data_IF_817535390215
#
_entry.id   IF_817535390215
#
_cell.length_a   1.000
_cell.length_b   1.000
_cell.length_c   1.000
_cell.angle_alpha   90.00
_cell.angle_beta   90.00
_cell.angle_gamma   90.00
#
_symmetry.space_group_name_H-M   'P 1'
#
loop_
_entity.id
_entity.type
_entity.pdbx_description
1 polymer ?
#
# COMPACT_ATOMS: atom_id res chain seq x y z
N UNK A 1 -9.67 22.77 23.54
CA UNK A 1 -8.36 22.47 22.49
C UNK A 1 -7.38 21.26 22.94
N UNK A 2 -7.50 20.36 22.50
CA UNK A 2 -7.01 18.82 22.64
C UNK A 2 -5.54 19.22 22.18
N UNK A 3 -4.53 19.65 21.67
CA UNK A 3 -3.19 20.02 20.85
C UNK A 3 -2.97 21.61 20.96
N UNK A 4 -1.53 21.41 21.31
CA UNK A 4 -0.82 22.53 21.53
C UNK A 4 0.50 22.15 20.34
N UNK A 5 0.26 23.53 19.30
CA UNK A 5 1.73 23.56 18.19
C UNK A 5 2.38 24.52 18.45
N UNK A 6 4.12 24.23 18.62
CA UNK A 6 4.59 25.12 19.13
C UNK A 6 5.47 25.56 17.61
N UNK A 7 5.80 26.63 17.35
CA UNK A 7 6.46 27.00 15.75
C UNK A 7 7.18 28.03 15.86
N UNK A 8 8.51 27.80 15.45
CA UNK A 8 9.48 28.67 15.99
C UNK A 8 10.06 29.32 14.59
N UNK A 9 11.27 30.04 14.37
CA UNK A 9 11.63 30.76 13.55
C UNK A 9 12.35 30.06 12.40
N UNK A 10 12.73 29.27 13.09
CA UNK A 10 13.40 27.96 11.43
C UNK A 10 12.91 26.67 11.53
N UNK A 11 11.78 26.86 11.35
CA UNK A 11 10.38 26.32 10.95
C UNK A 11 10.59 24.92 11.31
N UNK A 12 10.83 24.90 13.05
CA UNK A 12 10.78 23.62 13.74
C UNK A 12 9.45 23.64 14.40
N UNK A 13 8.40 22.57 14.12
CA UNK A 13 7.26 22.55 14.23
C UNK A 13 7.00 21.40 15.67
N UNK A 14 6.96 21.28 16.55
CA UNK A 14 6.52 20.80 18.01
C UNK A 14 5.19 20.59 18.58
N UNK A 15 4.56 19.58 18.77
CA UNK A 15 2.87 19.11 19.06
C UNK A 15 3.27 18.85 20.10
N UNK A 16 2.20 19.01 21.08
CA UNK A 16 2.25 18.75 22.75
C UNK A 16 0.67 18.16 22.52
N UNK A 17 -0.25 17.57 23.88
CA UNK A 17 -1.15 18.00 24.82
C UNK A 17 -1.63 19.39 24.96
N UNK A 18 -2.41 19.35 25.13
CA UNK A 18 -2.79 21.02 26.06
C UNK A 18 -2.46 21.28 27.27
N UNK A 19 -2.10 20.16 27.84
CA UNK A 19 -1.27 20.42 29.51
C UNK A 19 0.08 20.72 29.13
N UNK A 20 0.86 20.19 28.08
CA UNK A 20 2.35 20.79 27.54
C UNK A 20 2.89 19.09 27.62
N UNK A 21 2.17 18.26 27.57
CA UNK A 21 3.04 16.45 27.08
C UNK A 21 3.35 16.45 26.17
N UNK A 22 4.46 16.51 25.45
CA UNK A 22 4.85 16.49 24.23
C UNK A 22 5.05 14.97 23.47
N UNK A 23 3.96 15.26 22.12
CA UNK A 23 3.63 14.20 21.28
C UNK A 23 4.73 13.97 20.41
N UNK A 24 5.03 14.95 19.47
CA UNK A 24 5.93 14.74 18.12
C UNK A 24 6.46 15.86 17.90
N UNK A 25 7.79 15.57 18.23
CA UNK A 25 9.55 17.07 17.92
C UNK A 25 9.96 16.46 17.00
N UNK A 26 10.28 17.84 16.64
CA UNK A 26 11.10 18.09 15.33
C UNK A 26 12.67 17.24 16.10
N UNK A 27 13.03 16.84 15.41
CA UNK A 27 14.48 15.76 15.76
C UNK A 27 15.73 17.66 15.53
N UNK A 28 16.20 17.46 16.79
CA UNK A 28 17.03 18.54 17.12
C UNK A 28 18.59 18.75 16.53
N UNK A 29 18.72 17.16 15.99
CA UNK A 29 20.10 16.73 15.38
C UNK A 29 20.46 16.62 13.89
N UNK A 30 21.58 16.70 13.58
CA UNK A 30 21.50 16.88 12.19
C UNK A 30 21.10 15.45 11.47
N UNK A 31 20.05 15.02 10.80
CA UNK A 31 20.17 14.05 9.96
C UNK A 31 21.27 13.33 9.56
N UNK A 32 22.20 12.12 9.78
CA UNK A 32 23.21 11.53 8.65
C UNK A 32 22.44 10.39 8.72
N UNK A 33 22.66 10.32 6.84
CA UNK A 33 22.51 8.86 6.24
C UNK A 33 23.78 8.36 7.07
N UNK A 34 23.08 7.06 7.27
CA UNK A 34 24.61 6.08 7.41
C UNK A 34 25.04 6.09 6.05
N UNK A 35 25.95 6.27 5.78
CA UNK A 35 26.86 5.64 4.87
C UNK A 35 27.15 4.49 4.89
N UNK A 36 26.71 3.55 3.96
CA UNK A 36 26.95 1.94 4.51
C UNK A 36 28.46 2.26 3.76
N UNK A 37 28.74 1.53 5.33
CA UNK A 37 30.39 1.47 5.42
C UNK A 37 30.83 0.07 4.80
N UNK A 38 31.15 1.09 2.95
CA UNK A 38 31.76 0.05 2.32
C UNK A 38 32.87 0.53 2.09
N UNK A 39 34.04 -0.58 2.38
CA UNK A 39 35.25 0.03 2.48
C UNK A 39 35.88 0.22 0.43
N UNK A 40 35.24 0.27 0.09
CA UNK A 40 34.96 1.17 -0.98
C UNK A 40 34.48 2.49 -1.47
N UNK A 41 34.76 3.25 -1.80
CA UNK A 41 34.17 4.73 -1.91
C UNK A 41 33.18 4.22 -3.27
N UNK A 42 31.58 5.03 -3.14
CA UNK A 42 30.96 4.94 -4.31
C UNK A 42 31.11 4.92 -5.40
N UNK A 43 32.59 6.09 -6.04
CA UNK A 43 33.29 6.40 -6.97
C UNK A 43 33.56 4.73 -7.55
N UNK A 44 34.51 4.02 -6.12
CA UNK A 44 35.28 2.74 -6.86
C UNK A 44 33.94 1.96 -7.07
N UNK A 45 33.40 1.51 -6.68
CA UNK A 45 32.44 0.79 -6.80
C UNK A 45 32.08 1.18 -8.27
N UNK A 46 31.32 2.35 -8.63
CA UNK A 46 30.53 3.13 -9.64
C UNK A 46 31.94 2.65 -10.71
N UNK A 47 33.38 2.88 -10.56
CA UNK A 47 34.15 2.60 -11.45
C UNK A 47 34.43 0.70 -11.90
N UNK A 48 34.16 -0.13 -11.07
CA UNK A 48 34.16 -1.23 -11.24
C UNK A 48 32.78 -2.32 -12.28
N UNK A 49 31.88 -0.71 -11.83
CA UNK A 49 30.53 -1.55 -13.10
C UNK A 49 29.34 -1.96 -11.91
N UNK A 50 30.06 -1.89 -10.64
CA UNK A 50 28.64 -2.11 -9.80
C UNK A 50 27.28 -0.93 -9.59
N UNK A 51 26.29 -1.64 -9.42
CA UNK A 51 25.07 -0.69 -9.41
C UNK A 51 25.38 -0.23 -8.02
N UNK A 52 25.58 0.99 -8.37
CA UNK A 52 25.64 2.06 -6.45
C UNK A 52 23.56 2.43 -6.45
N UNK A 53 23.11 2.30 -7.83
CA UNK A 53 21.75 2.98 -7.31
C UNK A 53 21.08 2.70 -5.82
N UNK A 54 21.26 1.81 -5.15
CA UNK A 54 20.82 1.26 -3.52
C UNK A 54 21.60 2.30 -3.00
N UNK A 55 22.77 2.98 -2.83
CA UNK A 55 23.75 3.15 -2.11
C UNK A 55 23.46 4.85 -2.05
N UNK A 56 22.79 5.65 -3.01
CA UNK A 56 22.18 7.29 -3.40
C UNK A 56 21.23 7.43 -2.66
N UNK A 57 21.46 8.23 -2.06
CA UNK A 57 20.19 9.06 -1.46
C UNK A 57 18.87 9.21 -2.38
N UNK A 58 17.70 9.05 -2.42
CA UNK A 58 16.63 9.17 -3.29
C UNK A 58 16.40 11.02 -3.28
N UNK A 59 16.34 11.57 -4.70
CA UNK A 59 15.81 12.74 -4.45
C UNK A 59 14.80 13.04 -3.49
N UNK A 60 14.79 13.69 -3.22
CA UNK A 60 13.22 14.06 -2.13
C UNK A 60 13.46 15.81 -2.25
N UNK A 61 11.81 16.55 -2.19
CA UNK A 61 11.79 17.40 -2.08
C UNK A 61 11.83 18.47 -0.83
N UNK A 62 11.13 17.14 -0.58
CA UNK A 62 10.35 17.67 1.22
C UNK A 62 11.05 16.51 2.30
N UNK A 63 11.21 16.64 3.20
CA UNK A 63 11.90 15.67 4.39
C UNK A 63 11.17 16.64 5.91
N UNK A 64 10.55 15.95 6.42
CA UNK A 64 10.22 15.97 7.76
C UNK A 64 10.86 14.72 8.87
N UNK A 65 12.05 15.44 9.62
CA UNK A 65 12.53 14.59 10.84
C UNK A 65 12.33 14.87 11.86
N UNK A 66 11.57 13.44 12.10
CA UNK A 66 11.02 13.82 13.95
C UNK A 66 12.06 13.02 15.12
N UNK A 67 12.05 13.19 16.66
CA UNK A 67 12.64 12.49 17.24
C UNK A 67 11.82 11.26 17.56
N UNK A 68 12.15 10.13 17.52
CA UNK A 68 12.03 8.88 17.65
C UNK A 68 12.06 8.54 19.39
N UNK A 69 11.51 8.27 20.51
CA UNK A 69 11.18 8.13 21.77
C UNK A 69 11.48 6.36 21.94
N UNK A 70 12.24 5.95 22.70
CA UNK A 70 12.54 4.49 23.33
C UNK A 70 10.96 4.07 23.06
N UNK A 71 9.96 4.50 23.51
CA UNK A 71 8.96 3.86 23.49
C UNK A 71 7.82 4.00 22.85
N UNK A 72 7.89 4.40 21.63
CA UNK A 72 7.36 5.01 20.62
C UNK A 72 6.72 3.47 19.63
N UNK A 73 5.65 3.22 19.61
CA UNK A 73 5.21 2.21 18.20
C UNK A 73 4.43 2.79 17.70
N UNK A 74 4.81 2.17 16.31
CA UNK A 74 4.11 2.73 15.00
C UNK A 74 3.34 1.53 14.19
N UNK A 75 2.27 2.05 13.78
CA UNK A 75 1.45 1.37 13.43
C UNK A 75 0.77 1.99 11.74
N UNK A 76 0.11 0.97 10.62
CA UNK A 76 -0.41 1.85 9.74
C UNK A 76 0.31 1.85 8.20
N UNK A 77 0.06 3.09 7.21
CA UNK A 77 0.90 2.95 6.45
C UNK A 77 0.18 1.92 4.93
N UNK A 78 -0.83 1.67 5.22
CA UNK A 78 -1.72 0.54 4.46
C UNK A 78 -0.77 -0.96 4.26
N UNK A 79 -1.10 -1.49 3.15
CA UNK A 79 -0.36 -2.74 2.91
C UNK A 79 1.52 -2.66 3.16
N UNK A 80 1.61 -3.54 3.84
CA UNK A 80 3.51 -2.94 4.43
C UNK A 80 3.99 -4.85 5.30
N UNK A 81 4.90 -4.92 4.46
CA UNK A 81 5.67 -6.15 4.94
C UNK A 81 5.91 -6.04 6.37
N UNK A 82 6.38 -7.39 7.60
CA UNK A 82 7.04 -6.91 8.03
C UNK A 82 5.96 -7.25 9.34
N UNK A 83 5.96 -6.63 10.48
CA UNK A 83 5.70 -7.16 11.71
C UNK A 83 4.91 -5.97 12.33
N UNK A 84 3.31 -5.90 12.81
CA UNK A 84 2.34 -5.24 12.74
C UNK A 84 3.22 -3.94 13.64
N UNK A 85 3.76 -3.36 14.59
CA UNK A 85 4.53 -2.81 14.79
C UNK A 85 5.74 -2.84 13.77
N UNK A 86 5.81 -1.36 13.22
CA UNK A 86 6.41 -1.01 12.10
C UNK A 86 7.89 -0.50 12.34
N UNK A 87 7.97 -0.23 13.76
CA UNK A 87 9.29 0.46 14.34
C UNK A 87 10.75 -0.45 13.48
N UNK A 88 11.30 0.24 13.09
CA UNK A 88 12.63 -0.17 12.91
C UNK A 88 12.91 -0.53 11.36
N UNK A 89 11.76 -0.50 10.69
CA UNK A 89 11.42 -0.68 9.36
C UNK A 89 11.52 0.86 8.13
N UNK A 90 11.71 0.34 7.11
CA UNK A 90 11.36 1.64 6.05
C UNK A 90 10.83 0.90 4.67
N UNK A 91 9.53 2.03 4.84
CA UNK A 91 8.76 2.16 3.65
C UNK A 91 8.28 2.94 2.74
N UNK A 92 8.21 2.37 1.56
CA UNK A 92 8.08 3.22 0.36
C UNK A 92 6.42 3.37 0.08
N UNK A 93 6.15 4.60 -0.04
CA UNK A 93 4.34 4.75 -0.66
C UNK A 93 4.42 5.12 -2.33
N UNK A 94 4.41 3.77 -2.75
CA UNK A 94 4.71 3.46 -4.11
C UNK A 94 3.86 2.37 -4.50
N UNK A 95 3.07 2.09 -5.01
CA UNK A 95 1.75 0.86 -5.33
C UNK A 95 2.84 0.07 -5.89
N UNK A 96 3.17 -1.30 -5.98
CA UNK A 96 4.26 -2.27 -6.45
C UNK A 96 3.61 -3.91 -6.64
N UNK A 97 3.47 -3.64 -7.97
CA UNK A 97 3.39 -5.66 -8.28
C UNK A 97 4.70 -6.33 -7.93
N UNK A 98 4.79 -7.20 -7.02
CA UNK A 98 5.38 -8.04 -6.18
C UNK A 98 4.87 -9.31 -6.40
N UNK A 99 5.31 -10.19 -7.63
CA UNK A 99 4.65 -11.32 -7.84
C UNK A 99 5.62 -12.40 -6.99
N UNK A 100 6.61 -12.06 -6.29
CA UNK A 100 7.77 -13.41 -5.35
C UNK A 100 7.13 -13.24 -4.02
N UNK A 101 7.52 -14.73 -3.57
CA UNK A 101 7.06 -14.51 -1.83
C UNK A 101 8.13 -13.72 -1.65
N UNK A 102 6.73 -13.04 -0.54
CA UNK A 102 6.48 -11.72 0.44
C UNK A 102 7.54 -12.02 1.66
N UNK A 103 8.14 -11.30 1.80
CA UNK A 103 9.54 -11.10 3.27
C UNK A 103 9.27 -9.89 4.16
N UNK A 104 10.28 -9.40 4.99
CA UNK A 104 9.84 -8.36 5.93
C UNK A 104 10.92 -7.29 5.66
N UNK A 105 11.61 -7.48 4.46
CA UNK A 105 12.34 -6.52 3.99
C UNK A 105 11.71 -5.72 2.45
N UNK A 106 10.35 -5.85 2.08
CA UNK A 106 9.86 -5.54 0.94
C UNK A 106 9.19 -4.10 1.88
N UNK A 107 9.75 -2.92 0.84
CA UNK A 107 8.96 -1.52 1.01
C UNK A 107 8.04 -0.89 0.76
N UNK A 108 7.62 -2.07 -0.22
CA UNK A 108 6.08 -1.01 -0.99
C UNK A 108 5.56 -2.57 -1.15
N UNK A 109 4.01 -2.23 -1.57
CA UNK A 109 3.55 -3.30 -1.49
C UNK A 109 2.22 -2.92 -2.27
N UNK A 110 1.14 -3.63 -2.33
CA UNK A 110 0.22 -3.37 -3.43
C UNK A 110 -1.17 -1.96 -2.65
N UNK A 111 -1.07 -1.33 -1.67
CA UNK A 111 -1.59 -0.45 -1.40
C UNK A 111 -0.78 0.57 -0.56
N UNK A 112 -0.71 1.83 -0.77
CA UNK A 112 -0.10 3.25 0.03
C UNK A 112 -1.46 3.70 0.85
N UNK A 113 -1.12 4.17 1.93
CA UNK A 113 -1.88 4.67 2.40
C UNK A 113 -0.92 5.39 3.63
N UNK A 114 -0.72 6.57 3.25
CA UNK A 114 0.38 7.54 3.89
C UNK A 114 -0.21 8.33 5.36
N UNK A 115 -0.63 7.30 6.18
CA UNK A 115 -1.29 7.57 8.04
C UNK A 115 -0.57 6.84 8.37
N UNK A 116 0.21 7.93 9.60
CA UNK A 116 1.05 7.07 10.24
C UNK A 116 0.49 7.37 11.74
N UNK A 117 0.44 5.68 12.68
CA UNK A 117 -0.10 5.96 13.98
C UNK A 117 0.80 5.89 14.91
N UNK A 118 1.42 6.65 15.68
CA UNK A 118 2.19 6.00 17.24
C UNK A 118 1.31 6.31 18.52
N UNK A 119 1.75 5.04 18.85
CA UNK A 119 1.12 4.69 20.20
C UNK A 119 2.71 5.00 21.31
N UNK A 120 2.44 6.56 22.30
CA UNK A 120 3.54 6.26 23.31
C UNK A 120 3.48 5.37 24.33
N UNK A 121 4.92 5.25 25.17
CA UNK A 121 5.06 4.38 26.23
C UNK A 121 4.10 4.70 27.51
N UNK A 122 3.29 5.72 27.18
CA UNK A 122 2.63 5.89 28.12
C UNK A 122 1.18 5.80 27.69
N UNK A 123 0.44 5.49 26.71
CA UNK A 123 -0.35 4.71 26.22
C UNK A 123 -0.70 6.30 25.89
N UNK A 124 -0.36 7.06 25.35
CA UNK A 124 -1.00 8.89 24.20
C UNK A 124 -0.70 8.10 22.74
N UNK A 125 -1.83 8.21 21.94
CA UNK A 125 -2.17 8.08 20.59
C UNK A 125 -1.65 9.44 19.64
N UNK A 126 -1.13 9.73 18.71
CA UNK A 126 -1.44 10.38 17.87
C UNK A 126 -0.87 10.00 16.44
N UNK A 127 -1.79 10.41 15.35
CA UNK A 127 -1.53 10.10 13.78
C UNK A 127 -1.15 11.35 13.35
N UNK A 128 -0.56 11.17 12.05
CA UNK A 128 0.20 11.84 11.11
C UNK A 128 -0.24 11.30 9.97
N UNK A 129 -1.57 12.36 9.14
CA UNK A 129 -1.72 11.93 7.38
C UNK A 129 -1.21 12.49 6.81
N UNK A 130 -0.38 12.15 5.98
CA UNK A 130 0.53 13.43 4.97
C UNK A 130 -0.91 13.45 3.59
N UNK A 131 -1.09 14.59 3.51
CA UNK A 131 -1.79 14.61 2.47
C UNK A 131 -0.62 14.91 0.67
N UNK A 132 -0.11 14.03 0.53
CA UNK A 132 0.55 13.83 -0.81
C UNK A 132 0.61 12.39 -0.87
N UNK A 133 0.15 12.48 -2.75
CA UNK A 133 0.55 11.47 -3.34
C UNK A 133 1.47 11.20 -4.34
N UNK A 134 2.55 11.78 -4.26
CA UNK A 134 3.83 11.38 -5.26
C UNK A 134 4.42 10.34 -4.20
N UNK A 135 5.18 9.64 -4.67
CA UNK A 135 5.98 8.97 -4.16
C UNK A 135 6.90 8.98 -2.61
N UNK A 136 6.52 8.39 -1.35
CA UNK A 136 7.66 9.41 -0.45
C UNK A 136 8.11 7.78 0.55
N UNK A 137 8.89 8.33 0.85
CA UNK A 137 9.78 7.54 2.12
C UNK A 137 9.17 7.22 3.67
N UNK A 138 9.14 6.41 3.96
CA UNK A 138 8.93 6.33 5.53
C UNK A 138 9.63 5.78 6.34
N UNK A 139 10.77 6.32 7.32
CA UNK A 139 11.79 5.39 7.68
C UNK A 139 11.73 5.56 9.47
N UNK A 140 11.28 4.40 10.19
CA UNK A 140 11.11 4.58 11.57
C UNK A 140 11.77 3.51 12.23
N UNK A 141 13.14 4.56 12.50
CA UNK A 141 14.05 3.98 13.36
C UNK A 141 15.28 2.95 12.55
N UNK A 142 14.86 2.64 11.61
CA UNK A 142 16.11 1.62 10.55
C UNK A 142 17.30 2.59 10.59
N UNK A 143 17.48 3.57 10.03
CA UNK A 143 18.48 4.02 9.13
C UNK A 143 19.03 4.72 10.69
N UNK A 144 18.12 5.26 11.76
CA UNK A 144 19.19 5.44 13.03
C UNK A 144 17.87 5.91 14.22
N UNK A 145 18.18 5.35 15.36
CA UNK A 145 17.04 4.98 16.42
C UNK A 145 16.84 6.00 17.40
N UNK A 146 17.38 7.21 17.00
CA UNK A 146 17.37 8.68 17.95
C UNK A 146 16.00 9.34 16.95
N UNK A 147 15.30 9.19 15.82
CA UNK A 147 14.58 9.94 14.98
C UNK A 147 14.02 9.00 13.80
N UNK A 148 12.78 9.07 13.72
CA UNK A 148 11.81 9.02 12.09
C UNK A 148 11.72 10.11 11.27
N UNK A 149 11.64 9.68 9.88
CA UNK A 149 11.58 10.56 8.71
C UNK A 149 10.30 10.49 7.95
N UNK A 150 9.79 11.17 7.18
CA UNK A 150 8.72 11.36 6.05
C UNK A 150 9.77 12.03 4.93
N UNK A 151 9.94 11.72 3.51
CA UNK A 151 10.21 12.39 2.80
C UNK A 151 9.35 11.91 1.59
N UNK A 152 9.20 12.79 0.91
CA UNK A 152 8.25 13.24 -0.61
C UNK A 152 9.15 13.42 -1.80
N UNK A 153 9.87 12.86 -2.79
CA UNK A 153 9.79 13.31 -4.59
C UNK A 153 9.01 14.96 -4.72
N UNK A 154 8.18 14.75 -4.29
CA UNK A 154 7.38 16.15 -5.31
C UNK A 154 5.74 16.39 -4.36
N UNK A 155 5.54 17.32 -5.06
CA UNK A 155 4.03 17.73 -4.55
C UNK A 155 4.63 18.69 -3.04
N UNK A 156 3.68 18.89 -2.15
CA UNK A 156 3.81 19.90 -0.63
C UNK A 156 3.97 19.30 0.44
N UNK A 157 4.28 19.56 1.51
CA UNK A 157 4.40 19.55 2.67
C UNK A 157 3.33 19.48 3.67
N UNK A 158 1.81 18.63 3.14
CA UNK A 158 0.64 19.35 3.84
C UNK A 158 0.38 17.81 4.75
N UNK A 159 0.52 18.42 6.10
CA UNK A 159 -0.37 16.42 6.67
C UNK A 159 -0.94 17.24 7.93
N UNK A 160 -1.92 16.12 8.27
CA UNK A 160 -2.67 16.78 9.32
C UNK A 160 -2.51 15.84 10.95
N UNK A 161 -2.31 16.48 11.65
CA UNK A 161 -2.03 15.75 13.45
C UNK A 161 -3.08 16.06 13.95
N UNK A 162 -3.27 14.27 14.30
CA UNK A 162 -4.93 14.02 15.12
C UNK A 162 -4.29 13.52 16.07
N UNK A 163 -4.55 13.93 17.38
CA UNK A 163 -4.54 13.11 18.58
C UNK A 163 -5.54 12.39 19.03
N UNK A 164 -5.67 11.04 19.86
CA UNK A 164 -6.61 10.71 20.93
C UNK A 164 -5.80 9.97 22.12
N UNK A 165 -7.12 9.37 22.88
CA UNK A 165 -6.83 8.85 24.34
C UNK A 165 -6.04 7.26 23.73
N UNK A 166 -6.13 6.70 22.66
CA UNK A 166 -5.62 5.54 22.31
C UNK A 166 -5.80 5.56 20.67
N UNK A 167 -4.96 4.82 19.88
CA UNK A 167 -5.58 4.27 18.56
C UNK A 167 -6.65 4.24 17.99
N UNK A 168 -7.56 3.77 18.67
CA UNK A 168 -9.07 3.77 18.19
C UNK A 168 -9.51 5.18 17.77
N UNK A 169 -9.35 6.45 18.74
CA UNK A 169 -9.63 7.49 18.68
C UNK A 169 -9.09 8.29 17.26
N UNK A 170 -7.80 7.70 17.27
CA UNK A 170 -6.80 8.36 16.23
C UNK A 170 -7.16 8.10 14.97
N UNK A 171 -8.22 6.62 14.58
CA UNK A 171 -8.50 6.01 13.64
C UNK A 171 -9.89 6.97 13.06
N UNK A 172 -10.94 7.30 14.52
CA UNK A 172 -11.63 7.85 13.67
C UNK A 172 -11.60 9.09 13.60
N UNK A 173 -10.58 10.31 14.46
CA UNK A 173 -10.04 11.48 13.66
C UNK A 173 -9.97 10.98 12.11
N UNK A 174 -9.17 10.00 11.48
CA UNK A 174 -8.64 9.83 10.29
C UNK A 174 -10.07 9.82 9.61
N UNK A 175 -10.95 8.59 9.96
CA UNK A 175 -11.96 8.70 9.08
C UNK A 175 -13.30 9.52 8.89
N UNK A 176 -12.98 10.66 10.07
CA UNK A 176 -13.85 11.80 9.88
C UNK A 176 -13.44 12.54 9.05
N UNK A 177 -12.09 12.25 8.35
CA UNK A 177 -11.57 13.62 7.63
C UNK A 177 -11.57 12.33 6.04
N UNK A 178 -11.60 11.17 5.83
CA UNK A 178 -11.38 10.57 4.85
C UNK A 178 -12.35 9.90 4.41
N UNK A 179 -13.54 9.76 5.43
CA UNK A 179 -14.97 8.70 5.18
C UNK A 179 -14.18 7.70 6.04
N UNK A 180 -15.84 6.31 6.32
CA UNK A 180 -15.90 5.53 6.25
C UNK A 180 -15.66 4.64 5.36
N UNK A 181 -15.39 3.19 5.50
CA UNK A 181 -15.76 1.88 4.29
C UNK A 181 -17.02 1.61 4.44
N UNK A 182 -17.86 1.36 3.07
CA UNK A 182 -19.20 0.95 3.08
C UNK A 182 -19.19 -0.79 3.98
N UNK A 183 -20.10 -0.88 4.99
CA UNK A 183 -20.30 -2.13 5.10
C UNK A 183 -20.52 -3.79 3.76
N UNK A 184 -19.61 -4.12 3.67
CA UNK A 184 -19.47 -4.82 2.81
C UNK A 184 -20.19 -6.07 2.49
N UNK A 185 -20.75 -6.48 1.62
CA UNK A 185 -21.38 -8.01 1.32
C UNK A 185 -20.89 -8.76 1.93
N UNK A 186 -21.42 -10.20 3.11
CA UNK A 186 -20.63 -11.13 3.83
C UNK A 186 -19.91 -11.89 3.18
N UNK A 187 -20.37 -12.44 1.86
CA UNK A 187 -19.67 -13.51 0.98
C UNK A 187 -18.06 -12.56 0.95
N UNK A 188 -17.77 -11.12 0.29
CA UNK A 188 -16.67 -10.63 0.30
C UNK A 188 -15.45 -10.60 1.58
N UNK A 189 -15.88 -11.16 2.85
CA UNK A 189 -15.52 -11.49 3.89
C UNK A 189 -14.76 -13.61 3.79
N UNK A 190 -15.21 -14.00 2.79
CA UNK A 190 -15.00 -15.40 2.85
C UNK A 190 -13.91 -15.95 1.92
N UNK A 191 -13.74 -16.98 1.80
CA UNK A 191 -12.34 -17.19 1.07
C UNK A 191 -12.69 -17.08 -0.57
N UNK A 192 -11.98 -16.46 -1.11
CA UNK A 192 -11.82 -15.97 -2.45
C UNK A 192 -10.46 -16.53 -3.13
N UNK A 193 -10.93 -17.70 -4.09
CA UNK A 193 -9.71 -18.43 -4.88
C UNK A 193 -9.81 -17.81 -5.92
N UNK A 194 -8.26 -17.42 -6.23
CA UNK A 194 -7.72 -16.83 -7.58
C UNK A 194 -6.58 -17.45 -8.53
N UNK A 195 -6.25 -17.62 -9.40
CA UNK A 195 -4.85 -18.20 -9.99
C UNK A 195 -4.93 -17.66 -11.30
N UNK A 196 -3.65 -17.24 -11.67
CA UNK A 196 -3.40 -17.29 -13.35
C UNK A 196 -3.10 -18.70 -13.73
N UNK A 197 -3.90 -18.39 -14.67
CA UNK A 197 -3.93 -20.03 -15.76
C UNK A 197 -4.86 -21.10 -15.31
N UNK A 198 -6.67 -20.11 -14.81
CA UNK A 198 -7.49 -21.09 -15.48
C UNK A 198 -7.65 -20.87 -16.34
N UNK A 199 -7.81 -21.36 -17.92
CA UNK A 199 -7.21 -21.19 -19.44
C UNK A 199 -9.21 -21.63 -19.60
N UNK A 200 -9.99 -22.63 -19.32
CA UNK A 200 -11.24 -22.65 -19.55
C UNK A 200 -12.26 -22.83 -18.63
N UNK A 201 -13.60 -23.01 -18.74
CA UNK A 201 -14.76 -22.82 -18.05
C UNK A 201 -14.62 -24.40 -17.09
N UNK A 202 -13.92 -25.60 -17.52
CA UNK A 202 -13.36 -26.82 -17.46
C UNK A 202 -12.66 -26.74 -15.90
N UNK A 203 -11.22 -25.93 -16.04
CA UNK A 203 -10.79 -25.52 -14.77
C UNK A 203 -11.42 -24.66 -14.03
N UNK A 204 -12.06 -24.16 -14.06
CA UNK A 204 -13.16 -23.12 -12.88
C UNK A 204 -14.10 -24.13 -12.29
N UNK A 205 -14.62 -25.15 -13.34
CA UNK A 205 -15.68 -26.15 -12.87
C UNK A 205 -14.91 -27.07 -11.85
N UNK A 206 -13.59 -27.76 -12.34
CA UNK A 206 -12.91 -28.22 -11.44
C UNK A 206 -12.65 -27.78 -10.49
N UNK A 207 -12.14 -26.93 -10.35
CA UNK A 207 -11.87 -26.22 -8.35
C UNK A 207 -12.84 -25.34 -8.18
N UNK A 208 -14.04 -25.70 -8.65
CA UNK A 208 -15.23 -25.34 -7.23
C UNK A 208 -15.70 -26.67 -7.15
N UNK A 209 -16.15 -27.38 -8.13
CA UNK A 209 -16.54 -28.91 -7.78
C UNK A 209 -15.55 -29.63 -6.34
N UNK A 210 -14.30 -29.36 -6.84
CA UNK A 210 -13.00 -29.98 -5.72
C UNK A 210 -13.41 -29.32 -4.09
N UNK A 211 -13.79 -28.30 -3.97
CA UNK A 211 -13.73 -27.38 -2.64
C UNK A 211 -15.31 -27.65 -2.38
N UNK A 212 -16.15 -27.89 -2.95
CA UNK A 212 -17.20 -28.86 -3.00
C UNK A 212 -17.36 -29.70 -2.29
N UNK A 213 -16.68 -31.02 -3.08
CA UNK A 213 -16.37 -32.17 -2.48
C UNK A 213 -15.37 -32.24 -1.00
N UNK A 214 -14.28 -31.71 -1.47
CA UNK A 214 -13.55 -31.62 -0.17
C UNK A 214 -14.30 -31.29 0.83
N UNK A 215 -15.46 -30.33 0.77
CA UNK A 215 -16.02 -29.49 1.96
C UNK A 215 -15.54 -28.74 2.38
N UNK A 216 -14.67 -28.21 1.77
CA UNK A 216 -13.92 -26.50 2.02
C UNK A 216 -14.78 -25.34 1.31
N UNK A 217 -14.77 -24.35 2.56
CA UNK A 217 -15.31 -23.16 2.20
C UNK A 217 -14.85 -22.24 0.93
N UNK A 218 -15.89 -21.89 0.12
CA UNK A 218 -15.40 -21.28 -1.14
C UNK A 218 -16.62 -20.58 -1.72
N UNK A 219 -16.59 -19.14 -1.30
CA UNK A 219 -17.39 -18.17 -1.03
C UNK A 219 -17.33 -17.00 -2.83
N UNK A 220 -16.02 -17.33 -3.29
CA UNK A 220 -15.75 -16.31 -4.65
C UNK A 220 -14.72 -17.08 -5.37
N UNK A 221 -14.66 -17.09 -6.75
CA UNK A 221 -13.56 -17.33 -7.53
C UNK A 221 -13.52 -16.58 -8.83
N UNK A 222 -12.12 -15.85 -8.95
CA UNK A 222 -11.84 -14.94 -9.85
C UNK A 222 -11.30 -15.82 -10.95
N UNK A 223 -11.73 -15.43 -12.21
CA UNK A 223 -11.63 -15.41 -13.62
C UNK A 223 -10.36 -14.61 -13.82
N UNK A 224 -9.31 -15.14 -14.30
CA UNK A 224 -7.68 -14.14 -14.68
C UNK A 224 -8.20 -13.46 -16.08
N UNK A 225 -6.60 -13.62 -16.60
CA UNK A 225 -6.75 -12.72 -18.14
C UNK A 225 -7.60 -13.63 -18.58
N UNK A 226 -7.33 -14.82 -18.98
CA UNK A 226 -7.66 -15.95 -19.86
C UNK A 226 -9.12 -16.59 -20.40
N UNK A 227 -9.64 -15.64 -19.63
CA UNK A 227 -11.46 -15.54 -20.08
C UNK A 227 -11.76 -14.52 -21.18
N UNK A 228 -11.00 -13.40 -21.50
CA UNK A 228 -10.85 -12.53 -22.53
C UNK A 228 -10.64 -13.28 -24.04
N UNK A 229 -11.12 -12.53 -24.95
CA UNK A 229 -10.64 -13.39 -26.10
C UNK A 229 -9.33 -12.31 -26.60
N UNK A 230 -8.32 -13.41 -26.60
CA UNK A 230 -6.96 -12.51 -27.07
C UNK A 230 -6.70 -11.66 -26.22
N UNK A 231 -6.74 -11.84 -24.77
CA UNK A 231 -6.99 -10.36 -24.02
C UNK A 231 -7.15 -9.23 -24.38
N UNK A 232 -7.96 -9.20 -24.81
CA UNK A 232 -8.79 -7.83 -24.71
C UNK A 232 -9.53 -7.60 -24.13
N UNK A 233 -9.95 -6.56 -23.25
CA UNK A 233 -10.58 -6.46 -22.19
C UNK A 233 -11.97 -5.80 -22.74
N UNK A 234 -13.08 -6.07 -21.54
CA UNK A 234 -14.45 -6.20 -21.82
C UNK A 234 -14.90 -6.89 -22.74
N UNK A 235 -14.14 -7.95 -23.22
CA UNK A 235 -14.93 -9.47 -24.11
C UNK A 235 -14.55 -10.93 -23.31
N UNK A 236 -15.17 -11.95 -24.01
CA UNK A 236 -15.42 -13.01 -23.61
C UNK A 236 -14.49 -14.07 -24.81
N UNK A 237 -13.64 -14.95 -24.39
CA UNK A 237 -13.81 -16.15 -25.28
C UNK A 237 -14.56 -17.20 -24.39
N UNK A 238 -16.02 -17.45 -25.64
CA UNK A 238 -16.61 -18.31 -25.92
C UNK A 238 -16.31 -19.53 -26.43
N UNK A 239 -15.23 -19.63 -27.09
CA UNK A 239 -14.51 -20.79 -27.36
C UNK A 239 -13.82 -21.84 -26.08
N UNK A 240 -13.45 -20.61 -25.54
CA UNK A 240 -12.31 -21.79 -24.35
C UNK A 240 -13.68 -21.89 -22.83
N UNK A 241 -14.42 -20.86 -22.93
CA UNK A 241 -15.61 -20.61 -21.47
C UNK A 241 -16.89 -20.90 -21.58
N UNK A 242 -17.54 -21.15 -23.77
CA UNK A 242 -18.68 -21.22 -23.89
C UNK A 242 -19.29 -20.05 -23.46
N UNK A 243 -21.08 -20.11 -23.36
CA UNK A 243 -21.34 -18.59 -23.07
C UNK A 243 -21.37 -18.44 -21.28
N UNK A 244 -20.91 -17.02 -20.95
CA UNK A 244 -20.85 -16.60 -19.60
C UNK A 244 -22.06 -16.93 -19.05
N UNK A 245 -23.15 -16.88 -19.48
CA UNK A 245 -24.35 -17.09 -18.23
C UNK A 245 -24.50 -18.62 -17.86
N UNK A 246 -24.20 -19.26 -18.90
CA UNK A 246 -24.24 -21.04 -18.29
C UNK A 246 -23.53 -21.07 -17.26
N UNK A 247 -21.68 -20.99 -17.84
CA UNK A 247 -20.93 -20.88 -16.31
C UNK A 247 -21.16 -20.00 -15.13
N UNK A 248 -21.80 -18.88 -14.94
CA UNK A 248 -22.11 -17.89 -14.14
C UNK A 248 -23.17 -18.57 -12.87
N UNK A 249 -24.69 -19.11 -14.34
CA UNK A 249 -25.65 -19.75 -13.54
C UNK A 249 -24.94 -21.63 -12.51
N UNK A 250 -24.45 -21.79 -12.94
CA UNK A 250 -24.11 -22.91 -12.34
C UNK A 250 -22.83 -22.55 -11.11
N UNK A 251 -22.22 -21.80 -11.23
CA UNK A 251 -21.41 -21.24 -10.63
C UNK A 251 -22.14 -20.51 -8.73
N UNK A 252 -22.71 -19.99 -9.16
CA UNK A 252 -23.77 -19.35 -8.61
C UNK A 252 -25.05 -20.02 -8.12
N UNK A 253 -25.69 -21.65 -8.73
CA UNK A 253 -26.01 -22.84 -7.79
C UNK A 253 -25.40 -23.70 -6.95
N UNK A 254 -23.71 -23.54 -7.10
CA UNK A 254 -23.13 -24.20 -6.30
C UNK A 254 -22.82 -22.96 -5.09
N UNK A 255 -23.62 -21.82 -4.63
CA UNK A 255 -23.09 -21.09 -3.65
C UNK A 255 -22.11 -20.12 -4.20
N UNK A 256 -21.06 -19.89 -4.99
CA UNK A 256 -19.97 -19.56 -5.22
C UNK A 256 -20.11 -18.54 -6.42
N UNK A 257 -19.39 -17.02 -5.59
CA UNK A 257 -19.81 -15.86 -6.60
C UNK A 257 -18.51 -15.66 -8.23
N UNK A 258 -18.77 -15.87 -9.07
CA UNK A 258 -17.80 -15.54 -10.30
C UNK A 258 -17.74 -13.89 -10.40
N UNK A 259 -16.50 -13.74 -10.63
CA UNK A 259 -15.75 -12.34 -10.72
C UNK A 259 -14.66 -12.38 -11.76
N UNK A 260 -14.30 -11.46 -12.41
CA UNK A 260 -13.95 -11.51 -13.77
C UNK A 260 -12.74 -10.33 -13.33
N UNK A 261 -11.58 -10.49 -13.45
CA UNK A 261 -10.54 -9.58 -13.61
C UNK A 261 -10.97 -8.71 -14.84
N UNK A 262 -10.66 -7.28 -14.46
CA UNK A 262 -10.39 -6.30 -15.53
C UNK A 262 -8.79 -6.31 -16.46
N UNK A 263 -8.19 -6.06 -15.54
CA UNK A 263 -6.53 -5.93 -15.74
C UNK A 263 -6.59 -4.69 -16.92
N UNK A 264 -6.74 -3.56 -16.52
CA UNK A 264 -7.13 -2.05 -16.92
C UNK A 264 -5.98 -1.91 -18.20
N UNK A 265 -5.30 -3.11 -19.19
CA UNK A 265 -4.78 -2.66 -20.61
C UNK A 265 -5.16 -2.32 -22.07
N UNK A 266 -5.42 -1.62 -22.49
CA UNK A 266 -6.10 -1.82 -23.53
C UNK A 266 -5.29 -2.39 -24.79
N UNK A 267 -5.36 -3.42 -25.40
CA UNK A 267 -4.39 -4.20 -26.59
C UNK A 267 -4.61 -3.11 -28.15
N UNK A 268 -3.02 -2.83 -28.38
CA UNK A 268 -3.47 -2.18 -29.54
C UNK A 268 -4.17 -3.01 -30.65
N UNK A 269 -4.95 -3.37 -31.29
CA UNK A 269 -5.29 -4.24 -32.15
C UNK A 269 -6.88 -3.58 -33.20
N UNK A 270 -6.62 -3.20 -34.47
CA UNK A 270 -7.32 -2.94 -35.19
C UNK A 270 -8.76 -3.25 -35.63
N UNK A 271 -9.82 -2.73 -35.34
CA UNK A 271 -11.34 -3.48 -35.54
C UNK A 271 -11.57 -4.28 -33.46
N UNK A 272 -10.79 -4.08 -33.39
CA UNK A 272 -11.00 -3.68 -31.48
C UNK A 272 -11.81 -2.91 -31.29
N UNK A 273 -12.76 -2.74 -30.74
CA UNK A 273 -13.73 -1.46 -30.53
C UNK A 273 -13.42 -0.23 -29.91
N UNK A 274 -12.88 -0.82 -28.70
CA UNK A 274 -12.42 0.22 -27.76
C UNK A 274 -10.72 0.89 -28.10
N UNK A 275 -9.66 -0.05 -28.47
CA UNK A 275 -8.79 0.49 -29.28
C UNK A 275 -8.91 1.41 -30.38
N UNK A 276 -9.89 1.07 -31.08
CA UNK A 276 -10.53 2.10 -32.45
C UNK A 276 -11.19 3.59 -31.42
N UNK A 277 -11.89 3.20 -30.70
CA UNK A 277 -12.72 4.41 -29.81
C UNK A 277 -11.41 5.31 -29.11
N UNK A 278 -10.49 4.49 -28.67
CA UNK A 278 -9.92 5.59 -27.94
C UNK A 278 -8.78 6.20 -29.34
N UNK A 279 -8.12 5.34 -29.93
CA UNK A 279 -7.41 6.18 -31.18
C UNK A 279 -8.29 7.66 -31.93
N UNK A 280 -10.03 7.60 -31.84
CA UNK A 280 -10.72 8.18 -32.42
C UNK A 280 -11.28 9.32 -31.81
N UNK A 281 -10.72 9.54 -30.32
CA UNK A 281 -11.31 10.18 -29.73
C UNK A 281 -9.99 10.97 -28.82
N UNK A 282 -8.38 10.25 -29.44
CA UNK A 282 -7.43 10.94 -29.26
C UNK A 282 -6.92 10.57 -27.46
N UNK A 283 -7.37 9.46 -26.62
CA UNK A 283 -7.18 9.35 -25.66
C UNK A 283 -6.00 8.22 -25.87
#
# INVERSE_FOLDING_TARGET
DKVMVKIMDNFVVDFFKADGTPLMKDYRGKRTTKEKVSWMSLEMLEAEGHDISGYLEKPCKYQLVKTLDEGDDFYGLGDKSGFLNKKHYEYENWNSDLPQAHNEDFKALYKSIPFLMCLKKDGEAYGVFFDNTFRSNINLGKENTEYFFYSTEEGNMDFYFMVGENLVDVVGSYTYLTGTTPLPQLFTLGYQQSRWGYESADDINFIVDNYRAANIPLDVIHLDIDYMDNFKVFTWDEKNYGKPGELFERIKGLGVKPVCIIDPGTKVEKGYSIDDEGVAKDY
#
